data_IF_063625265142
#
_entry.id   IF_063625265142
#
_cell.length_a   1.000
_cell.length_b   1.000
_cell.length_c   1.000
_cell.angle_alpha   90.00
_cell.angle_beta   90.00
_cell.angle_gamma   90.00
#
_symmetry.space_group_name_H-M   'P 1'
#
loop_
_entity.id
_entity.type
_entity.pdbx_description
1 polymer ?
#
# COMPACT_ATOMS: atom_id res chain seq x y z
N UNK A 1 5.91 -0.33 -8.44
CA UNK A 1 6.06 1.31 -7.70
C UNK A 1 5.22 1.83 -8.96
N UNK A 2 4.28 3.01 -8.57
CA UNK A 2 3.38 4.14 -9.19
C UNK A 2 3.49 5.14 -9.08
N UNK A 3 3.54 5.93 -10.22
CA UNK A 3 4.03 7.35 -9.73
C UNK A 3 2.79 8.29 -10.90
N UNK A 4 2.02 9.46 -10.08
CA UNK A 4 1.37 10.62 -10.38
C UNK A 4 1.35 11.59 -10.35
N UNK A 5 1.64 12.62 -11.13
CA UNK A 5 1.19 14.06 -10.74
C UNK A 5 -0.02 14.80 -10.31
N UNK A 6 0.48 15.60 -9.53
CA UNK A 6 -0.53 16.20 -8.68
C UNK A 6 -1.72 15.53 -7.98
N UNK A 7 -1.90 14.96 -6.59
CA UNK A 7 -2.53 15.94 -5.86
C UNK A 7 -2.68 15.06 -4.59
N UNK A 8 -1.88 15.35 -3.75
CA UNK A 8 -1.58 14.92 -2.44
C UNK A 8 -2.30 14.09 -1.63
N UNK A 9 -3.66 14.69 -1.55
CA UNK A 9 -5.11 14.93 -1.31
C UNK A 9 -5.68 14.12 -1.26
N UNK A 10 -5.94 13.42 -2.51
CA UNK A 10 -7.17 12.16 -3.02
C UNK A 10 -6.20 11.72 -4.21
N UNK A 11 -4.85 11.57 -4.46
CA UNK A 11 -4.96 10.71 -5.38
C UNK A 11 -5.52 9.29 -6.12
N UNK A 12 -5.99 9.02 -6.99
CA UNK A 12 -6.84 7.70 -7.42
C UNK A 12 -5.64 7.15 -8.62
N UNK A 13 -5.51 5.58 -8.33
CA UNK A 13 -4.44 4.76 -9.21
C UNK A 13 -5.16 4.19 -9.99
N UNK A 14 -6.33 3.84 -9.63
CA UNK A 14 -6.95 2.54 -10.51
C UNK A 14 -6.57 1.67 -10.79
N UNK A 15 -5.39 1.30 -10.36
CA UNK A 15 -4.37 0.00 -10.94
C UNK A 15 -4.84 -1.39 -10.33
N UNK A 16 -4.29 -2.20 -10.35
CA UNK A 16 -4.75 -3.42 -10.13
C UNK A 16 -3.30 -4.68 -10.44
N UNK A 17 -2.82 -4.27 -9.01
CA UNK A 17 -1.34 -5.46 -9.23
C UNK A 17 -1.73 -7.47 -8.76
N UNK A 18 -1.34 -8.20 -9.52
CA UNK A 18 -1.60 -9.17 -9.15
C UNK A 18 -0.23 -10.01 -8.72
N UNK A 19 -0.28 -10.97 -7.81
CA UNK A 19 0.44 -11.57 -7.25
C UNK A 19 0.25 -13.35 -7.20
N UNK A 20 1.43 -13.96 -7.87
CA UNK A 20 1.68 -15.25 -6.80
C UNK A 20 2.12 -15.37 -5.59
N UNK A 21 1.67 -16.39 -4.91
CA UNK A 21 2.33 -16.19 -3.78
C UNK A 21 2.06 -18.04 -3.11
N UNK A 22 3.30 -18.64 -3.40
CA UNK A 22 3.72 -20.18 -3.09
C UNK A 22 3.59 -20.63 -1.44
N UNK A 23 4.03 -19.48 -0.86
CA UNK A 23 4.05 -20.08 0.85
C UNK A 23 3.34 -18.60 1.71
N UNK A 24 1.66 -18.79 1.39
CA UNK A 24 1.05 -18.10 2.28
C UNK A 24 1.65 -17.33 4.00
N UNK A 25 1.87 -18.56 4.53
CA UNK A 25 2.19 -18.40 5.93
C UNK A 25 3.39 -17.96 6.46
N UNK A 26 4.45 -17.62 5.52
CA UNK A 26 5.33 -16.89 5.35
C UNK A 26 5.36 -15.40 4.43
N UNK A 27 4.47 -15.07 4.38
CA UNK A 27 4.60 -13.81 3.12
C UNK A 27 3.96 -13.10 4.23
N UNK A 28 4.47 -11.59 4.17
CA UNK A 28 4.04 -10.14 4.01
C UNK A 28 3.74 -9.29 3.23
N UNK A 29 2.16 -8.65 3.40
CA UNK A 29 1.70 -7.31 2.15
C UNK A 29 2.55 -6.61 2.79
N UNK A 30 3.27 -5.41 2.03
CA UNK A 30 3.75 -4.06 2.78
C UNK A 30 3.12 -3.30 1.93
N UNK A 31 2.26 -1.97 2.03
CA UNK A 31 1.50 -1.06 1.27
C UNK A 31 2.92 0.32 1.83
N UNK A 32 3.40 0.38 0.76
CA UNK A 32 4.46 1.60 0.41
C UNK A 32 3.86 2.97 -0.01
N UNK A 33 3.79 4.23 0.39
CA UNK A 33 3.62 5.43 -0.47
C UNK A 33 5.11 5.99 -0.40
N UNK A 34 5.14 6.72 -1.77
CA UNK A 34 6.07 7.56 -1.84
C UNK A 34 6.37 8.50 -2.63
N UNK A 35 6.76 10.04 -2.49
CA UNK A 35 6.55 10.99 -3.61
C UNK A 35 7.73 10.62 -4.25
N UNK A 36 7.56 11.12 -6.19
CA UNK A 36 7.94 10.52 -6.79
C UNK A 36 8.79 12.12 -7.16
N UNK A 37 10.26 11.90 -7.01
CA UNK A 37 11.29 12.80 -7.77
C UNK A 37 11.87 12.60 -8.88
N UNK A 38 12.15 13.25 -9.64
CA UNK A 38 12.66 13.38 -11.15
C UNK A 38 14.32 13.38 -10.72
N UNK A 39 14.66 14.32 -9.90
CA UNK A 39 15.87 14.71 -9.74
C UNK A 39 16.52 13.82 -8.51
N UNK A 40 15.78 13.57 -7.49
CA UNK A 40 16.47 12.54 -6.51
C UNK A 40 15.41 11.05 -5.84
N UNK A 41 16.18 10.80 -5.34
CA UNK A 41 15.35 9.45 -4.52
C UNK A 41 14.06 9.76 -4.20
N UNK A 42 12.92 8.87 -4.74
CA UNK A 42 11.42 9.24 -3.99
C UNK A 42 11.46 9.40 -2.34
N UNK A 43 10.61 10.22 -2.10
CA UNK A 43 10.96 10.87 -0.78
C UNK A 43 9.72 9.45 0.04
N UNK A 44 9.49 9.34 1.19
CA UNK A 44 9.15 8.03 1.83
C UNK A 44 7.51 8.98 2.47
N UNK A 45 6.38 8.40 2.61
CA UNK A 45 5.53 9.34 2.63
C UNK A 45 4.98 8.48 3.83
N UNK A 46 4.53 7.02 3.84
CA UNK A 46 3.96 6.09 4.08
C UNK A 46 4.02 4.96 3.98
N UNK A 47 3.87 4.13 5.01
CA UNK A 47 3.64 2.31 4.79
C UNK A 47 2.71 2.06 5.73
N UNK A 48 2.14 0.37 5.31
CA UNK A 48 1.65 -0.46 6.27
C UNK A 48 2.14 -1.91 5.99
N UNK A 49 2.51 -2.52 6.83
CA UNK A 49 2.52 -3.80 6.70
C UNK A 49 2.01 -5.13 7.73
N UNK A 50 1.40 -6.47 6.79
CA UNK A 50 0.93 -6.94 7.68
C UNK A 50 1.20 -8.51 7.34
N UNK A 51 1.09 -9.63 7.99
CA UNK A 51 1.10 -11.24 7.22
C UNK A 51 -0.19 -11.28 6.51
N UNK A 52 0.14 -12.07 5.57
CA UNK A 52 -0.78 -12.11 4.54
C UNK A 52 -2.13 -12.94 5.16
N UNK A 53 -1.80 -13.94 6.02
CA UNK A 53 -3.01 -14.92 6.57
C UNK A 53 -3.43 -13.69 7.17
N UNK A 54 -3.64 -12.69 7.74
CA UNK A 54 -4.13 -11.55 8.19
C UNK A 54 -5.13 -10.61 7.02
N UNK A 55 -4.65 -10.64 6.17
CA UNK A 55 -5.31 -9.86 5.11
C UNK A 55 -7.27 -9.92 4.80
N UNK A 56 -7.55 -8.92 5.07
CA UNK A 56 -9.16 -8.77 5.02
C UNK A 56 -9.77 -8.44 3.01
N UNK A 57 -10.26 -9.40 2.74
CA UNK A 57 -10.38 -9.21 1.16
C UNK A 57 -11.85 -8.41 1.36
N UNK A 58 -12.32 -8.10 -0.01
CA UNK A 58 -13.06 -6.57 -0.32
C UNK A 58 -12.51 -5.07 -0.26
N UNK A 59 -13.14 -3.93 -0.22
CA UNK A 59 -13.34 -2.67 0.14
C UNK A 59 -12.60 -2.41 1.49
N UNK A 60 -11.58 -2.11 1.65
CA UNK A 60 -10.26 -1.39 2.89
C UNK A 60 -9.93 0.02 2.91
N UNK A 61 -9.99 0.11 4.06
CA UNK A 61 -8.98 0.99 4.15
C UNK A 61 -7.79 0.83 4.64
N UNK A 62 -6.28 1.14 3.87
CA UNK A 62 -4.93 1.20 4.86
C UNK A 62 -4.24 2.31 5.65
N UNK A 63 -4.45 2.14 6.82
CA UNK A 63 -4.07 3.23 7.55
C UNK A 63 -2.68 3.46 7.50
N UNK A 64 -1.58 4.12 7.01
CA UNK A 64 -0.31 4.89 6.63
C UNK A 64 0.18 5.03 7.84
N UNK A 65 1.71 4.56 8.02
CA UNK A 65 2.02 5.00 9.51
C UNK A 65 3.28 5.85 8.82
N UNK A 66 3.89 6.36 9.61
CA UNK A 66 5.29 7.04 9.18
C UNK A 66 6.38 6.37 9.40
N UNK A 67 7.66 6.24 8.88
CA UNK A 67 8.70 5.37 9.15
C UNK A 67 9.05 5.11 10.42
N UNK A 68 9.11 5.97 11.61
CA UNK A 68 8.97 5.91 12.81
C UNK A 68 7.90 4.54 13.70
N UNK A 69 6.88 4.56 12.48
CA UNK A 69 5.56 3.75 13.10
C UNK A 69 4.61 4.51 13.76
N UNK A 70 4.83 5.86 13.64
CA UNK A 70 3.74 7.08 14.20
C UNK A 70 2.47 6.83 13.73
N UNK A 71 1.36 6.88 13.50
CA UNK A 71 -0.05 7.43 12.69
C UNK A 71 -0.01 8.51 12.27
N UNK A 72 0.02 8.44 10.49
CA UNK A 72 -0.31 9.57 9.78
C UNK A 72 -2.10 10.12 10.11
N UNK A 73 -2.45 9.56 10.86
CA UNK A 73 -3.75 9.96 10.83
C UNK A 73 -4.30 11.33 10.51
N UNK A 74 -5.13 11.41 9.17
CA UNK A 74 -5.99 10.86 8.53
C UNK A 74 -5.51 10.27 7.10
N UNK A 75 -4.20 9.73 6.94
CA UNK A 75 -3.64 9.17 5.90
C UNK A 75 -3.83 7.72 5.54
N UNK A 76 -4.51 7.21 4.54
CA UNK A 76 -5.64 6.21 4.21
C UNK A 76 -5.03 5.80 2.66
N UNK A 77 -4.46 4.70 2.18
CA UNK A 77 -5.33 4.32 1.08
C UNK A 77 -6.37 3.24 1.16
N UNK A 78 -6.57 3.83 -0.03
CA UNK A 78 -8.31 2.80 -0.30
C UNK A 78 -8.28 1.42 -1.34
N UNK A 79 -8.17 -0.01 -0.80
CA UNK A 79 -7.76 -0.66 -1.75
C UNK A 79 -9.24 -1.64 -2.32
N UNK A 80 -9.29 -2.45 -2.73
CA UNK A 80 -9.66 -3.92 -3.33
C UNK A 80 -9.56 -4.73 -3.31
N UNK A 81 -9.18 -5.68 -2.26
CA UNK A 81 -8.43 -7.02 -2.19
C UNK A 81 -9.18 -8.38 -2.13
N UNK A 82 -8.63 -9.41 -3.59
CA UNK A 82 -9.42 -10.23 -3.70
C UNK A 82 -8.36 -11.72 -3.64
N UNK A 83 -8.31 -12.45 -2.93
CA UNK A 83 -7.38 -13.45 -2.70
C UNK A 83 -8.53 -14.86 -3.22
N UNK A 84 -7.97 -15.75 -4.46
CA UNK A 84 -8.04 -16.94 -4.72
C UNK A 84 -7.14 -17.61 -4.42
N UNK A 85 -7.75 -18.92 -3.74
CA UNK A 85 -7.12 -20.32 -3.97
C UNK A 85 -7.49 -20.85 -5.41
N UNK A 86 -5.89 -21.10 -6.22
CA UNK A 86 -5.80 -22.39 -7.14
C UNK A 86 -6.71 -23.05 -6.86
#
# INVERSE_FOLDING_TARGET
>A
MLVFPIAGFNPVWNEVLRFGISVPELALIRFVVEDYDTASSNDFIGQFTLPFTSVQQGYRHVHLLAKDGTSLSPATLFVRIRIKSE
#
